data_IF_851407008948
#
_entry.id   IF_851407008948
#
_cell.length_a   1.000
_cell.length_b   1.000
_cell.length_c   1.000
_cell.angle_alpha   90.00
_cell.angle_beta   90.00
_cell.angle_gamma   90.00
#
_symmetry.space_group_name_H-M   'P 1'
#
loop_
_entity.id
_entity.type
_entity.pdbx_description
1 polymer ?
#
# COMPACT_ATOMS: atom_id res chain seq x y z
N UNK A 1 -14.72 -10.94 -26.17
CA UNK A 1 -16.33 -9.98 -26.47
C UNK A 1 -16.58 -10.06 -24.93
N UNK A 2 -16.98 -8.68 -24.50
CA UNK A 2 -17.92 -8.44 -22.80
C UNK A 2 -18.79 -7.95 -23.32
N UNK A 3 -19.84 -9.13 -23.00
CA UNK A 3 -21.26 -8.73 -22.96
C UNK A 3 -21.83 -7.34 -22.22
N UNK A 4 -22.09 -6.19 -22.43
CA UNK A 4 -22.63 -4.96 -21.98
C UNK A 4 -23.63 -5.00 -21.01
N UNK A 5 -24.53 -6.18 -21.22
CA UNK A 5 -26.03 -7.10 -20.87
C UNK A 5 -26.02 -7.11 -19.36
N UNK A 6 -24.89 -7.77 -18.98
CA UNK A 6 -25.02 -8.58 -17.81
C UNK A 6 -24.31 -7.58 -16.48
N UNK A 7 -25.14 -7.39 -15.75
CA UNK A 7 -25.06 -6.21 -14.47
C UNK A 7 -24.00 -7.07 -13.74
N UNK A 8 -23.00 -5.78 -13.38
CA UNK A 8 -21.88 -6.47 -12.55
C UNK A 8 -22.03 -7.33 -11.14
N UNK A 9 -23.04 -7.36 -10.87
CA UNK A 9 -23.82 -8.33 -9.56
C UNK A 9 -23.76 -9.68 -10.10
N UNK A 10 -23.26 -10.06 -11.54
CA UNK A 10 -23.55 -11.04 -12.08
C UNK A 10 -22.26 -11.06 -12.82
N UNK A 11 -21.09 -10.85 -12.02
CA UNK A 11 -19.98 -10.56 -12.71
C UNK A 11 -19.22 -12.76 -12.27
N UNK A 12 -18.71 -13.44 -13.26
CA UNK A 12 -18.26 -14.82 -12.82
C UNK A 12 -17.18 -15.24 -11.68
N UNK A 13 -17.81 -15.60 -10.77
CA UNK A 13 -16.40 -15.87 -9.86
C UNK A 13 -14.99 -16.86 -10.62
N UNK A 14 -14.16 -15.68 -11.18
CA UNK A 14 -12.84 -16.20 -10.82
C UNK A 14 -11.88 -17.04 -10.05
N UNK A 15 -11.37 -17.91 -10.27
CA UNK A 15 -10.04 -18.87 -9.61
C UNK A 15 -10.61 -18.98 -8.28
N UNK A 16 -11.77 -20.08 -8.21
CA UNK A 16 -12.40 -20.34 -6.96
C UNK A 16 -11.53 -21.17 -6.66
N UNK A 17 -11.23 -21.37 -5.28
CA UNK A 17 -10.37 -21.63 -4.28
C UNK A 17 -8.93 -21.65 -4.11
N UNK A 18 -8.57 -20.90 -5.45
CA UNK A 18 -6.72 -20.38 -5.88
C UNK A 18 -6.87 -19.41 -4.27
N UNK A 19 -5.55 -19.06 -4.47
CA UNK A 19 -5.42 -18.92 -2.96
C UNK A 19 -4.01 -18.13 -3.45
N UNK A 20 -3.46 -17.03 -3.47
CA UNK A 20 -2.75 -14.96 -3.72
C UNK A 20 -2.52 -14.48 -2.60
N UNK A 21 -1.18 -13.70 -2.96
CA UNK A 21 -1.28 -12.61 -2.49
C UNK A 21 0.12 -11.58 -3.57
N UNK A 22 -1.00 -10.43 -3.71
CA UNK A 22 -0.27 -9.81 -4.62
C UNK A 22 1.28 -8.98 -4.67
N UNK A 23 1.47 -8.85 -3.30
CA UNK A 23 2.31 -8.65 -2.62
C UNK A 23 3.56 -9.65 -3.34
N UNK A 24 3.27 -10.54 -3.19
CA UNK A 24 4.44 -12.14 -3.42
C UNK A 24 4.98 -11.44 -4.69
N UNK A 25 3.90 -11.10 -5.63
CA UNK A 25 4.42 -10.67 -7.28
C UNK A 25 5.12 -10.00 -7.32
N UNK A 26 4.54 -8.99 -6.84
CA UNK A 26 5.39 -7.24 -6.58
C UNK A 26 6.35 -7.33 -5.74
N UNK A 27 7.00 -8.00 -4.57
CA UNK A 27 8.22 -8.14 -4.05
C UNK A 27 8.93 -9.44 -4.80
N UNK A 28 8.58 -10.18 -5.86
CA UNK A 28 9.29 -11.24 -6.35
C UNK A 28 10.58 -11.22 -6.43
N UNK A 29 11.38 -9.83 -7.32
CA UNK A 29 12.29 -8.98 -7.35
C UNK A 29 13.32 -8.22 -5.88
N UNK A 30 14.32 -9.17 -6.02
CA UNK A 30 14.83 -8.27 -4.68
C UNK A 30 16.99 -8.11 -4.78
N UNK A 31 16.99 -7.47 -5.88
CA UNK A 31 18.10 -7.24 -6.67
C UNK A 31 18.29 -5.64 -6.76
N UNK A 32 19.51 -5.33 -7.02
CA UNK A 32 20.27 -3.98 -7.69
C UNK A 32 19.40 -3.02 -9.08
N UNK A 33 18.37 -4.04 -9.73
CA UNK A 33 17.75 -3.03 -10.73
C UNK A 33 16.68 -1.66 -10.17
N UNK A 34 16.64 -0.84 -10.95
CA UNK A 34 16.09 -0.19 -10.77
C UNK A 34 14.08 -0.31 -10.41
N UNK A 35 13.44 -0.07 -9.22
CA UNK A 35 11.84 -0.10 -9.01
C UNK A 35 11.17 0.77 -9.06
N UNK A 36 11.79 2.25 -8.35
CA UNK A 36 11.34 3.34 -8.01
C UNK A 36 12.21 4.43 -8.92
N UNK A 37 11.45 5.66 -9.54
CA UNK A 37 12.41 6.88 -10.08
C UNK A 37 11.87 8.07 -9.12
N UNK A 38 12.36 8.42 -8.04
CA UNK A 38 11.16 9.41 -6.95
C UNK A 38 12.11 10.81 -7.64
N UNK A 39 11.15 11.57 -7.70
CA UNK A 39 10.77 12.88 -8.22
C UNK A 39 10.63 14.07 -7.08
N UNK A 40 10.80 15.34 -7.31
CA UNK A 40 10.18 16.35 -6.66
C UNK A 40 9.87 17.06 -7.04
N UNK A 41 9.53 18.68 -6.17
CA UNK A 41 9.72 20.20 -7.36
C UNK A 41 10.68 20.48 -7.12
N UNK A 42 11.79 19.82 -6.37
CA UNK A 42 13.39 20.46 -6.31
C UNK A 42 14.61 19.29 -7.05
N UNK A 43 13.19 18.87 -7.88
CA UNK A 43 14.23 18.13 -9.14
C UNK A 43 15.14 17.20 -8.52
N UNK A 44 15.45 16.84 -7.64
CA UNK A 44 16.16 16.46 -7.05
C UNK A 44 15.52 14.28 -7.48
N UNK A 45 16.13 13.45 -7.81
CA UNK A 45 15.82 12.49 -8.10
C UNK A 45 16.62 11.55 -8.02
N UNK A 46 15.69 10.45 -6.98
CA UNK A 46 16.34 9.44 -5.81
C UNK A 46 15.89 8.13 -6.75
N UNK A 47 16.74 7.08 -6.72
CA UNK A 47 16.85 5.90 -7.34
C UNK A 47 16.46 5.15 -6.49
N UNK A 48 15.59 4.06 -6.28
CA UNK A 48 15.53 2.98 -5.45
C UNK A 48 15.31 1.51 -5.79
N UNK A 49 16.84 0.53 -5.51
CA UNK A 49 16.34 -0.10 -6.08
C UNK A 49 15.30 -1.65 -5.57
N UNK A 50 14.91 -2.51 -6.55
CA UNK A 50 14.04 -3.82 -5.75
C UNK A 50 14.30 -4.68 -4.13
N UNK A 51 16.06 -4.85 -4.20
CA UNK A 51 16.42 -4.82 -2.87
C UNK A 51 15.93 -4.05 -2.03
N UNK A 52 15.98 -2.51 -2.46
CA UNK A 52 15.93 -1.74 -0.88
C UNK A 52 14.27 -1.39 -0.75
N UNK A 53 13.48 -0.99 -2.10
CA UNK A 53 12.14 -1.18 -1.75
C UNK A 53 11.77 -2.82 -1.08
N UNK A 54 12.02 -3.87 -0.56
CA UNK A 54 11.46 -4.68 -0.71
C UNK A 54 12.06 -5.25 1.09
N UNK A 55 13.10 -4.60 1.27
CA UNK A 55 13.87 -4.40 2.81
C UNK A 55 12.85 -3.15 3.89
N UNK A 56 12.69 -1.80 3.11
CA UNK A 56 11.38 -1.18 3.44
C UNK A 56 10.25 -1.58 3.91
N UNK A 57 9.65 -2.41 2.57
CA UNK A 57 8.17 -3.35 3.09
C UNK A 57 8.23 -3.81 3.83
N UNK A 58 9.31 -4.91 4.27
CA UNK A 58 9.28 -5.36 4.80
C UNK A 58 9.74 -5.08 6.74
N UNK A 59 10.16 -3.94 6.68
CA UNK A 59 10.22 -3.38 8.06
C UNK A 59 8.83 -2.57 8.43
N UNK A 60 8.15 -2.55 7.46
CA UNK A 60 6.78 -1.54 7.32
C UNK A 60 5.80 -2.48 7.99
N UNK A 61 5.95 -3.73 7.08
CA UNK A 61 4.77 -4.81 7.48
C UNK A 61 5.18 -5.49 9.12
N UNK A 62 6.45 -5.33 9.55
CA UNK A 62 6.76 -6.14 10.82
C UNK A 62 6.21 -5.06 11.68
N UNK A 63 6.53 -3.20 11.44
CA UNK A 63 5.83 -2.46 12.37
C UNK A 63 4.53 -2.07 12.58
N UNK A 64 3.49 -2.69 11.35
CA UNK A 64 1.88 -3.28 11.48
C UNK A 64 1.70 -4.18 12.21
N UNK A 65 2.27 -5.50 11.85
CA UNK A 65 2.18 -6.40 12.80
C UNK A 65 2.16 -5.92 14.25
N UNK A 66 3.36 -5.18 14.44
CA UNK A 66 2.99 -4.24 16.03
C UNK A 66 2.15 -3.89 16.51
N UNK A 67 1.83 -2.87 15.69
CA UNK A 67 0.58 -2.32 16.08
C UNK A 67 -0.80 -2.52 16.06
N UNK A 68 -0.47 -4.14 15.36
CA UNK A 68 -2.19 -5.10 15.74
C UNK A 68 -2.67 -5.29 14.54
N UNK A 69 -2.11 -4.87 13.11
CA UNK A 69 -2.90 -5.14 11.86
C UNK A 69 -2.90 -6.16 11.54
N UNK A 70 -4.19 -7.18 11.26
CA UNK A 70 -4.78 -8.40 10.60
C UNK A 70 -4.91 -8.80 9.40
N UNK A 71 -5.32 -9.30 8.75
CA UNK A 71 -5.48 -9.55 7.49
C UNK A 71 -7.10 -9.52 7.56
N UNK A 72 -7.38 -8.72 6.41
CA UNK A 72 -8.41 -7.73 6.06
C UNK A 72 -8.78 -6.76 6.71
N UNK A 73 -8.21 -6.29 7.61
CA UNK A 73 -8.06 -4.62 8.37
C UNK A 73 -8.19 -3.66 7.33
N UNK A 74 -8.67 -2.62 7.25
CA UNK A 74 -8.52 -1.75 6.23
C UNK A 74 -7.75 -0.45 6.65
N UNK A 75 -6.41 -0.13 5.75
CA UNK A 75 -5.47 1.11 5.45
C UNK A 75 -5.87 1.90 5.17
N UNK A 76 -5.96 2.98 5.65
CA UNK A 76 -6.58 4.33 4.84
C UNK A 76 -4.97 4.99 5.03
N UNK A 77 -4.47 5.15 3.59
CA UNK A 77 -2.99 6.20 3.51
C UNK A 77 -3.75 7.72 3.29
N UNK A 78 -2.88 8.75 4.13
CA UNK A 78 -3.10 9.47 4.14
C UNK A 78 -1.83 10.12 3.62
N UNK A 79 -1.44 10.30 2.99
CA UNK A 79 -0.06 10.51 2.02
C UNK A 79 0.16 11.55 0.58
N UNK A 80 0.68 11.73 0.33
CA UNK A 80 1.14 13.15 -1.24
C UNK A 80 1.95 11.79 -1.67
N UNK A 81 1.89 12.06 -3.38
CA UNK A 81 2.58 11.11 -3.81
C UNK A 81 4.15 10.80 -3.86
N UNK A 82 4.57 10.04 -2.87
CA UNK A 82 5.82 9.57 -1.93
C UNK A 82 6.42 7.99 -2.07
N UNK A 83 7.51 7.49 -2.49
CA UNK A 83 7.68 6.25 -2.08
C UNK A 83 7.37 6.18 -1.13
N UNK A 84 7.39 6.07 -0.49
CA UNK A 84 6.87 5.52 1.49
C UNK A 84 5.04 5.18 1.14
N UNK A 85 4.46 5.81 0.52
CA UNK A 85 3.36 5.47 0.23
C UNK A 85 2.98 4.34 -0.53
N UNK A 86 4.22 3.99 -1.27
CA UNK A 86 4.47 2.52 -2.14
C UNK A 86 4.62 1.62 -1.04
N UNK A 87 5.89 1.59 -0.56
CA UNK A 87 6.07 0.60 0.51
C UNK A 87 5.01 0.40 1.96
N UNK A 88 4.29 1.51 1.97
CA UNK A 88 3.63 1.36 3.17
C UNK A 88 2.08 0.19 2.26
N UNK A 89 1.81 0.62 0.87
CA UNK A 89 0.98 -0.34 0.22
C UNK A 89 1.10 -1.51 0.05
N UNK A 90 2.68 -1.98 -0.46
CA UNK A 90 3.36 -3.34 -0.14
C UNK A 90 3.26 -3.70 0.99
N UNK A 91 3.44 -3.15 1.91
CA UNK A 91 3.62 -4.05 3.74
C UNK A 91 1.77 -4.45 3.95
N UNK A 92 1.03 -3.10 3.78
CA UNK A 92 -0.41 -3.41 3.78
C UNK A 92 -0.57 -4.79 3.33
N UNK A 93 -0.26 -5.14 1.78
CA UNK A 93 -1.10 -5.87 0.94
C UNK A 93 -0.23 -7.08 1.21
N UNK A 94 0.85 -6.83 2.04
CA UNK A 94 1.68 -8.44 2.06
C UNK A 94 1.01 -9.47 3.67
N UNK A 95 0.36 -8.56 4.48
CA UNK A 95 0.00 -8.88 5.75
C UNK A 95 -1.62 -9.42 5.39
N UNK A 96 -1.94 -9.06 3.98
CA UNK A 96 -3.54 -9.67 3.84
C UNK A 96 -4.34 -8.54 3.77
N UNK A 97 -3.78 -7.44 4.70
CA UNK A 97 -4.97 -6.24 5.09
C UNK A 97 -5.02 -5.31 3.59
N UNK A 98 -6.33 -4.70 3.66
CA UNK A 98 -6.62 -3.69 2.46
C UNK A 98 -6.42 -2.40 2.00
N UNK A 99 -5.65 -2.07 1.37
CA UNK A 99 -4.82 -0.87 1.55
C UNK A 99 -5.99 0.26 0.58
N UNK A 100 -6.47 1.13 0.96
CA UNK A 100 -6.99 2.23 0.14
C UNK A 100 -6.42 3.88 0.34
N UNK A 101 -6.33 4.49 -0.69
CA UNK A 101 -5.88 5.85 -0.45
C UNK A 101 -6.65 6.38 -0.44
N UNK A 102 -6.81 7.39 0.39
CA UNK A 102 -7.27 8.66 0.75
C UNK A 102 -7.02 9.92 -0.47
N UNK A 103 -7.23 10.06 -1.18
CA UNK A 103 -6.58 11.58 -2.45
C UNK A 103 -6.84 12.71 -1.42
N UNK A 104 -5.43 13.27 -1.19
CA UNK A 104 -5.28 14.05 -0.15
C UNK A 104 -6.22 15.56 -0.18
N UNK A 105 -7.43 15.68 -1.42
CA UNK A 105 -8.00 16.81 -1.24
C UNK A 105 -9.23 16.16 -0.75
N UNK A 106 -9.69 14.87 -0.30
CA UNK A 106 -10.47 14.75 0.08
C UNK A 106 -10.54 14.52 2.19
N UNK A 107 -10.70 15.60 2.43
CA UNK A 107 -10.90 16.20 4.09
C UNK A 107 -11.43 15.90 5.12
N UNK A 108 -11.57 16.05 6.13
CA UNK A 108 -11.27 15.37 7.58
C UNK A 108 -12.66 14.61 7.63
N UNK A 109 -13.34 14.60 6.62
CA UNK A 109 -15.07 13.86 6.98
C UNK A 109 -14.74 12.43 6.78
N UNK A 110 -13.79 11.61 6.12
CA UNK A 110 -13.26 10.38 6.05
C UNK A 110 -12.91 9.27 7.79
N UNK A 111 -12.46 10.38 8.53
CA UNK A 111 -12.05 10.04 9.71
C UNK A 111 -13.33 9.27 10.47
N UNK A 112 -14.33 9.58 10.75
CA UNK A 112 -15.08 9.14 11.34
C UNK A 112 -15.65 7.74 10.69
N UNK A 113 -15.41 7.15 10.19
CA UNK A 113 -16.06 5.97 9.56
C UNK A 113 -15.85 4.72 9.39
N UNK A 114 -14.59 3.97 9.41
CA UNK A 114 -13.95 3.07 9.41
C UNK A 114 -12.85 2.92 10.88
N UNK A 115 -12.52 1.30 11.00
CA UNK A 115 -11.44 1.73 11.79
C UNK A 115 -10.32 1.77 10.64
N UNK A 116 -9.87 3.11 10.69
CA UNK A 116 -9.19 4.00 9.97
C UNK A 116 -7.63 3.95 10.88
N UNK A 117 -7.15 2.86 11.13
CA UNK A 117 -5.38 2.60 11.43
C UNK A 117 -4.48 4.17 10.46
N UNK A 118 -4.93 5.21 11.01
CA UNK A 118 -4.26 6.37 10.98
C UNK A 118 -2.03 5.88 11.27
N UNK A 119 -1.97 5.44 10.40
CA UNK A 119 -0.40 4.67 10.66
C UNK A 119 0.81 5.59 10.79
N UNK A 120 0.53 6.23 9.08
CA UNK A 120 1.55 7.16 8.88
C UNK A 120 1.99 8.22 9.44
N UNK A 121 0.90 9.50 9.90
CA UNK A 121 1.17 10.63 10.35
C UNK A 121 1.82 10.41 11.78
N UNK A 122 1.02 9.56 12.48
CA UNK A 122 1.75 8.99 13.99
C UNK A 122 3.19 8.21 13.77
N UNK A 123 3.62 7.70 13.01
CA UNK A 123 5.15 7.30 12.35
C UNK A 123 6.27 8.12 12.32
N UNK A 124 5.46 9.15 11.48
CA UNK A 124 6.34 9.91 10.57
C UNK A 124 6.72 11.54 11.67
N UNK A 125 5.71 11.87 12.65
CA UNK A 125 6.14 12.22 13.81
C UNK A 125 6.77 12.56 14.80
N UNK A 126 7.20 11.18 14.98
CA UNK A 126 7.83 10.61 15.86
C UNK A 126 9.41 10.76 15.94
N UNK A 127 10.42 11.19 14.63
CA UNK A 127 10.89 10.98 13.79
C UNK A 127 11.75 12.46 13.22
N UNK A 128 11.14 13.17 13.92
CA UNK A 128 11.58 14.83 13.74
C UNK A 128 12.95 15.39 14.74
N UNK A 129 13.77 15.00 14.03
CA UNK A 129 15.17 15.63 14.68
C UNK A 129 14.71 17.77 14.40
#
# INVERSE_FOLDING_TARGET
>A
VIDLNVPLSRSPRWFEGAKLNCAENLLKYRDERTALIVTGEDSKTQIVTYAQMFEEARLYAAAFRKLGLKKGDVVVCYMSNRKEAIFAMQAVVSIGAIWTGALPFLGVEVRNKANIYFILKRALEGNTY
#
